data_IF_084144072219
#
_entry.id   IF_084144072219
#
_cell.length_a   1.000
_cell.length_b   1.000
_cell.length_c   1.000
_cell.angle_alpha   90.00
_cell.angle_beta   90.00
_cell.angle_gamma   90.00
#
_symmetry.space_group_name_H-M   'P 1'
#
loop_
_entity.id
_entity.type
_entity.pdbx_description
1 polymer ?
#
# COMPACT_ATOMS: atom_id res chain seq x y z
N UNK A 1 11.82 -14.68 -25.89
CA UNK A 1 11.30 -13.31 -25.15
C UNK A 1 11.77 -14.06 -23.67
N UNK A 2 12.53 -12.88 -23.22
CA UNK A 2 12.78 -12.97 -21.28
C UNK A 2 11.78 -12.16 -20.61
N UNK A 3 11.06 -12.99 -19.70
CA UNK A 3 10.19 -12.56 -19.26
C UNK A 3 10.82 -10.85 -18.76
N UNK A 4 10.58 -9.80 -18.77
CA UNK A 4 10.95 -8.67 -18.72
C UNK A 4 10.38 -8.21 -17.18
N UNK A 5 11.89 -7.73 -16.54
CA UNK A 5 11.79 -7.25 -15.15
C UNK A 5 10.94 -7.91 -14.13
N UNK A 6 11.98 -8.19 -12.66
CA UNK A 6 11.60 -8.87 -11.81
C UNK A 6 11.26 -7.32 -10.71
N UNK A 7 10.35 -6.63 -11.40
CA UNK A 7 9.53 -5.36 -10.91
C UNK A 7 7.88 -6.18 -10.00
N UNK A 8 8.01 -6.54 -8.88
CA UNK A 8 6.86 -6.86 -8.13
C UNK A 8 5.55 -6.51 -8.78
N UNK A 9 4.59 -7.06 -9.09
CA UNK A 9 3.06 -6.59 -10.08
C UNK A 9 2.58 -5.70 -8.51
N UNK A 10 2.01 -5.28 -8.60
CA UNK A 10 1.10 -4.32 -7.76
C UNK A 10 0.15 -4.98 -6.59
N UNK A 11 -0.16 -6.08 -7.37
CA UNK A 11 -0.91 -7.03 -5.88
C UNK A 11 0.03 -7.42 -5.13
N UNK A 12 1.27 -7.99 -5.63
CA UNK A 12 2.35 -8.55 -4.65
C UNK A 12 2.70 -7.50 -3.46
N UNK A 13 2.98 -6.33 -4.09
CA UNK A 13 3.39 -4.97 -2.89
C UNK A 13 2.16 -4.93 -1.92
N UNK A 14 1.27 -4.92 -2.86
CA UNK A 14 -0.15 -4.49 -1.80
C UNK A 14 0.06 -5.38 -0.77
N UNK A 15 0.03 -6.68 -0.91
CA UNK A 15 -0.15 -7.73 -0.20
C UNK A 15 1.08 -7.75 0.74
N UNK A 16 2.47 -7.72 0.84
CA UNK A 16 3.27 -7.14 1.60
C UNK A 16 3.07 -5.83 2.56
N UNK A 17 2.24 -4.68 1.84
CA UNK A 17 2.09 -4.18 2.52
C UNK A 17 0.76 -4.09 3.82
N UNK A 18 -0.35 -5.02 3.17
CA UNK A 18 -0.80 -5.22 4.45
C UNK A 18 -0.33 -6.30 5.66
N UNK A 19 0.64 -7.05 5.09
CA UNK A 19 1.15 -7.95 6.10
C UNK A 19 2.01 -7.39 7.45
N UNK A 20 2.65 -6.37 6.63
CA UNK A 20 3.77 -5.62 7.46
C UNK A 20 2.46 -4.85 8.36
N UNK A 21 1.68 -4.09 7.93
CA UNK A 21 0.81 -3.70 8.93
C UNK A 21 -0.12 -4.18 9.87
N UNK A 22 -0.37 -5.45 9.45
CA UNK A 22 -0.58 -6.60 10.45
C UNK A 22 0.43 -6.79 11.54
N UNK A 23 2.20 -6.96 11.10
CA UNK A 23 2.75 -6.89 11.52
C UNK A 23 2.99 -6.04 13.20
N UNK A 24 3.21 -4.88 12.39
CA UNK A 24 2.91 -3.65 13.57
C UNK A 24 2.09 -3.71 14.15
N UNK A 25 0.71 -3.96 14.12
CA UNK A 25 -0.30 -3.98 15.08
C UNK A 25 0.31 -5.15 16.20
N UNK A 26 0.47 -6.45 15.49
CA UNK A 26 0.71 -7.64 16.59
C UNK A 26 1.70 -6.92 17.46
N UNK A 27 2.68 -6.54 17.16
CA UNK A 27 4.14 -5.51 17.47
C UNK A 27 3.55 -4.52 18.42
N UNK A 28 2.77 -4.05 18.45
CA UNK A 28 2.29 -2.54 18.91
C UNK A 28 1.48 -2.86 20.38
N UNK A 29 0.68 -4.49 20.66
CA UNK A 29 0.24 -5.26 21.84
C UNK A 29 1.78 -5.60 22.66
N UNK A 30 3.08 -5.90 22.21
CA UNK A 30 4.38 -6.18 22.72
C UNK A 30 4.71 -5.24 23.39
N UNK A 31 4.80 -4.23 23.31
CA UNK A 31 5.98 -3.04 23.58
C UNK A 31 6.09 -3.01 24.58
N UNK A 32 7.11 -2.25 25.65
CA UNK A 32 7.26 -1.99 26.63
C UNK A 32 7.03 -0.01 27.11
N UNK A 33 6.22 0.17 27.90
CA UNK A 33 5.46 1.33 28.16
C UNK A 33 6.25 2.57 27.51
N UNK A 34 7.52 2.70 27.75
CA UNK A 34 8.52 3.61 27.17
C UNK A 34 8.58 3.83 25.72
N UNK A 35 8.18 2.40 24.65
CA UNK A 35 7.98 2.25 23.45
C UNK A 35 6.85 2.91 23.24
N UNK A 36 5.58 2.43 24.18
CA UNK A 36 4.35 2.89 23.44
C UNK A 36 4.24 4.34 23.50
N UNK A 37 5.03 5.23 24.36
CA UNK A 37 4.81 6.75 24.47
C UNK A 37 5.43 7.30 22.97
N UNK A 38 6.47 6.75 22.68
CA UNK A 38 6.77 6.74 20.90
C UNK A 38 6.47 6.11 20.04
N UNK A 39 5.77 5.40 19.82
CA UNK A 39 5.14 4.63 19.32
C UNK A 39 3.43 5.38 18.68
N UNK A 40 3.34 5.55 17.26
CA UNK A 40 1.79 5.63 17.02
C UNK A 40 0.96 4.19 17.71
N UNK A 41 -0.39 4.54 18.02
CA UNK A 41 -0.93 3.80 18.74
C UNK A 41 -1.51 3.05 17.99
N UNK A 42 -2.32 1.82 18.81
CA UNK A 42 -2.65 0.35 17.54
C UNK A 42 -3.80 0.91 17.02
N UNK A 43 -4.97 2.14 17.74
CA UNK A 43 -5.55 2.40 17.13
C UNK A 43 -5.69 3.02 15.37
N UNK A 44 -4.58 3.86 15.66
CA UNK A 44 -4.55 4.57 14.28
C UNK A 44 -3.55 3.73 13.69
N UNK A 45 -2.84 2.62 13.79
CA UNK A 45 -2.06 1.39 12.89
C UNK A 45 -3.42 1.21 12.12
N UNK A 46 -4.49 0.69 12.61
CA UNK A 46 -5.34 -0.37 12.06
C UNK A 46 -6.30 0.28 11.35
N UNK A 47 -6.32 1.83 11.88
CA UNK A 47 -7.64 2.41 10.41
C UNK A 47 -6.42 2.64 9.37
N UNK A 48 -5.35 3.07 9.78
CA UNK A 48 -4.30 3.44 8.37
C UNK A 48 -4.48 2.19 7.25
N UNK A 49 -4.72 1.01 7.99
CA UNK A 49 -4.54 -0.45 7.63
C UNK A 49 -6.06 -0.39 6.86
N UNK A 50 -6.80 -0.37 7.61
CA UNK A 50 -8.51 0.01 7.12
C UNK A 50 -8.71 0.71 5.89
N UNK A 51 -8.02 1.44 5.91
CA UNK A 51 -7.94 2.85 4.59
C UNK A 51 -7.43 2.08 3.39
N UNK A 52 -5.79 1.56 3.41
CA UNK A 52 -5.13 1.01 2.53
C UNK A 52 -5.96 -0.10 2.17
N UNK A 53 -6.71 -0.88 2.89
CA UNK A 53 -7.06 -2.41 2.01
C UNK A 53 -8.59 -2.14 1.46
N UNK A 54 -9.21 -1.19 2.03
CA UNK A 54 -10.59 -0.29 0.89
C UNK A 54 -10.24 0.43 -0.02
N UNK A 55 -9.17 1.15 0.20
CA UNK A 55 -8.33 1.52 -1.30
C UNK A 55 -8.07 0.14 -2.33
N UNK A 56 -7.43 -0.62 -1.83
CA UNK A 56 -7.26 -2.08 -2.49
C UNK A 56 -8.29 -2.66 -3.47
N UNK A 57 -9.36 -2.53 -2.50
CA UNK A 57 -10.59 -3.10 -2.78
C UNK A 57 -11.16 -2.25 -3.67
N UNK A 58 -11.56 -1.02 -3.60
CA UNK A 58 -12.56 0.16 -4.84
C UNK A 58 -11.42 -0.10 -5.85
N UNK A 59 -9.84 -0.23 -6.21
CA UNK A 59 -9.36 -0.14 -7.44
C UNK A 59 -9.21 -1.47 -8.08
N UNK A 60 -9.22 -2.76 -7.26
CA UNK A 60 -8.42 -3.67 -7.63
C UNK A 60 -7.21 -3.94 -7.58
N UNK A 61 -6.31 -3.37 -6.10
CA UNK A 61 -4.98 -3.69 -6.11
C UNK A 61 -5.27 -4.91 -4.88
N UNK A 62 -6.27 -5.22 -4.65
CA UNK A 62 -6.76 -6.72 -3.72
C UNK A 62 -7.22 -7.96 -4.93
N UNK A 63 -6.67 -8.93 -4.90
CA UNK A 63 -7.19 -9.83 -5.46
C UNK A 63 -8.60 -10.88 -4.69
N UNK A 64 -9.61 -9.91 -4.84
CA UNK A 64 -10.99 -10.46 -4.43
C UNK A 64 -11.08 -11.26 -5.21
N UNK A 65 -11.76 -12.78 -5.55
CA UNK A 65 -12.06 -13.32 -6.41
C UNK A 65 -13.35 -12.81 -6.88
N UNK A 66 -14.56 -11.83 -6.13
CA UNK A 66 -15.35 -11.22 -6.63
C UNK A 66 -15.38 -9.70 -7.42
N UNK A 67 -14.13 -9.56 -7.21
CA UNK A 67 -13.92 -7.99 -7.91
C UNK A 67 -13.39 -7.87 -9.00
N UNK A 68 -13.63 -6.66 -9.75
CA UNK A 68 -13.55 -6.52 -10.98
C UNK A 68 -12.13 -6.58 -11.78
N UNK A 69 -11.47 -6.92 -12.20
CA UNK A 69 -9.84 -6.44 -13.06
C UNK A 69 -8.59 -6.00 -12.58
N UNK A 70 -7.95 -6.42 -12.01
CA UNK A 70 -6.92 -6.12 -11.10
C UNK A 70 -5.67 -5.17 -11.66
N UNK A 71 -5.48 -3.94 -10.98
CA UNK A 71 -4.56 -2.98 -10.91
C UNK A 71 -3.61 -3.21 -12.38
N UNK A 72 -3.10 -3.89 -11.98
CA UNK A 72 -2.02 -4.69 -13.04
C UNK A 72 -2.02 -5.42 -14.11
N UNK A 73 -3.77 -5.30 -14.51
CA UNK A 73 -4.49 -5.84 -15.72
C UNK A 73 -5.01 -4.40 -16.30
N UNK A 74 -5.28 -2.99 -15.23
CA UNK A 74 -6.03 -2.21 -15.66
C UNK A 74 -4.84 -1.40 -16.71
N UNK A 75 -3.52 -1.19 -15.78
CA UNK A 75 -2.48 -0.40 -16.46
C UNK A 75 -1.44 -1.24 -17.42
N UNK A 76 -1.70 -2.45 -17.50
CA UNK A 76 -0.86 -2.88 -18.48
C UNK A 76 -0.39 -2.52 -19.85
N UNK A 77 -0.65 -1.52 -20.49
CA UNK A 77 -1.03 -0.10 -21.38
C UNK A 77 -0.70 1.12 -20.73
N UNK A 78 -0.41 1.43 -19.86
CA UNK A 78 -0.37 2.29 -19.01
C UNK A 78 0.67 2.83 -17.93
N UNK A 79 1.89 2.66 -18.50
CA UNK A 79 3.45 2.13 -18.20
C UNK A 79 3.69 3.22 -17.27
N UNK A 80 3.14 4.58 -17.12
CA UNK A 80 3.38 5.63 -16.39
C UNK A 80 2.67 5.85 -15.17
N UNK A 81 1.41 5.44 -15.25
CA UNK A 81 0.21 5.21 -14.21
C UNK A 81 0.56 3.86 -13.08
N UNK A 82 1.32 2.55 -14.13
CA UNK A 82 1.55 1.47 -13.31
C UNK A 82 2.75 2.16 -12.18
N UNK A 83 3.90 2.14 -13.15
CA UNK A 83 4.94 2.88 -11.93
C UNK A 83 4.79 3.61 -11.30
N UNK A 84 3.77 4.65 -10.99
CA UNK A 84 3.71 5.29 -9.99
C UNK A 84 2.97 5.09 -9.09
N UNK A 85 1.81 4.24 -9.09
CA UNK A 85 1.22 3.27 -8.23
C UNK A 85 2.24 2.87 -6.88
N UNK A 86 3.07 1.73 -8.16
CA UNK A 86 4.48 0.61 -7.81
C UNK A 86 5.22 1.57 -6.91
N UNK A 87 5.80 2.69 -7.40
CA UNK A 87 6.46 3.42 -6.43
C UNK A 87 6.21 3.84 -5.03
N UNK A 88 4.55 4.67 -4.88
CA UNK A 88 4.48 5.15 -3.82
C UNK A 88 3.65 3.25 -2.93
N UNK A 89 3.60 2.32 -3.56
CA UNK A 89 3.53 0.74 -2.95
C UNK A 89 4.85 0.59 -2.23
N UNK A 90 6.17 1.10 -2.87
CA UNK A 90 7.55 0.94 -2.47
C UNK A 90 7.84 1.57 -1.91
N UNK A 91 7.45 2.65 -1.65
CA UNK A 91 7.76 3.65 -0.27
C UNK A 91 7.27 3.34 0.87
N UNK A 92 6.31 2.53 0.64
CA UNK A 92 5.19 2.39 1.96
C UNK A 92 5.77 1.04 2.71
N UNK A 93 6.57 0.31 2.06
CA UNK A 93 7.42 -1.02 2.20
C UNK A 93 8.68 -0.52 2.81
N UNK A 94 9.22 0.71 2.42
CA UNK A 94 10.29 0.90 3.24
C UNK A 94 9.97 1.66 4.17
N UNK A 95 9.06 2.63 4.24
CA UNK A 95 8.79 3.60 5.72
C UNK A 95 8.21 1.96 6.63
N UNK A 96 7.52 1.23 6.52
CA UNK A 96 6.79 -0.37 7.12
C UNK A 96 8.68 -0.42 7.55
N UNK A 97 9.49 -1.12 7.23
CA UNK A 97 11.11 -1.82 7.27
C UNK A 97 11.32 -0.81 8.52
N UNK A 98 11.42 0.39 8.58
CA UNK A 98 11.90 1.68 9.22
C UNK A 98 11.08 1.24 10.32
N UNK A 99 9.70 1.59 10.09
CA UNK A 99 8.53 1.29 11.71
C UNK A 99 9.19 -0.10 12.36
N UNK A 100 9.53 -0.98 11.52
CA UNK A 100 10.40 -2.33 12.30
C UNK A 100 11.67 -2.55 12.71
N UNK A 101 12.46 -1.29 12.13
CA UNK A 101 13.88 -1.75 13.05
C UNK A 101 13.54 -0.61 14.43
N UNK A 102 12.63 0.31 13.78
CA UNK A 102 12.49 0.99 15.38
C UNK A 102 11.75 0.33 16.39
N UNK A 103 10.62 -1.02 16.39
CA UNK A 103 9.64 -1.88 16.84
C UNK A 103 10.95 -2.44 17.68
N UNK A 104 12.10 -2.95 17.20
CA UNK A 104 13.21 -3.80 17.75
C UNK A 104 14.70 -3.21 18.67
N UNK A 105 14.72 -1.87 18.37
CA UNK A 105 15.00 -0.97 19.18
C UNK A 105 16.39 -0.61 18.38
N UNK A 106 16.42 -0.62 17.40
CA UNK A 106 17.77 -0.65 16.06
C UNK A 106 18.01 0.61 16.24
N UNK A 107 17.21 1.70 16.14
CA UNK A 107 17.33 3.05 15.97
C UNK A 107 16.97 4.30 16.88
N UNK A 108 17.27 5.37 16.72
CA UNK A 108 16.93 6.33 18.33
C UNK A 108 15.30 6.65 18.45
N UNK A 109 15.03 6.57 19.79
CA UNK A 109 13.75 6.87 20.28
C UNK A 109 13.29 8.24 19.09
N UNK A 110 11.91 8.64 18.98
CA UNK A 110 11.24 9.42 18.58
C UNK A 110 10.84 9.94 17.19
N UNK A 111 11.51 8.63 16.04
CA UNK A 111 11.40 8.78 14.56
C UNK A 111 10.09 7.75 13.95
N UNK A 112 9.53 6.58 14.96
CA UNK A 112 8.59 6.70 14.69
C UNK A 112 7.18 7.14 14.50
N UNK A 113 6.80 7.97 14.90
CA UNK A 113 5.67 8.87 14.64
C UNK A 113 5.63 9.19 13.12
N UNK A 114 6.86 9.77 13.25
CA UNK A 114 7.40 11.05 11.55
C UNK A 114 7.21 9.52 10.47
N UNK A 115 7.98 8.59 10.50
CA UNK A 115 7.84 7.60 9.25
C UNK A 115 6.13 6.99 9.57
N UNK A 116 5.82 7.04 10.54
CA UNK A 116 4.33 6.28 10.26
C UNK A 116 3.35 7.74 9.91
N UNK A 117 3.92 8.84 9.99
CA UNK A 117 3.11 10.00 9.33
C UNK A 117 3.19 9.93 7.80
N UNK A 118 4.54 9.10 7.74
CA UNK A 118 4.84 9.07 5.69
C UNK A 118 3.81 8.08 5.34
N UNK A 119 3.29 6.82 6.26
CA UNK A 119 2.87 5.90 5.70
C UNK A 119 1.00 6.51 5.73
N UNK A 120 0.94 7.33 6.53
CA UNK A 120 -0.22 8.08 6.78
C UNK A 120 -0.77 8.49 5.07
N UNK A 121 0.51 9.51 4.74
CA UNK A 121 0.66 10.54 3.81
C UNK A 121 0.73 9.27 2.72
N UNK A 122 1.42 8.38 2.34
CA UNK A 122 0.95 7.98 1.13
C UNK A 122 0.18 7.04 0.72
N UNK A 123 -0.92 6.70 2.01
CA UNK A 123 -2.03 6.11 1.87
C UNK A 123 -2.93 6.78 1.33
N UNK A 124 -2.73 8.43 1.43
CA UNK A 124 -3.80 9.63 0.83
C UNK A 124 -3.58 10.03 -0.61
N UNK A 125 -1.80 9.64 -0.78
CA UNK A 125 -1.85 10.26 -2.32
C UNK A 125 -1.98 9.50 -2.92
N UNK A 126 -2.00 7.44 -2.76
CA UNK A 126 -2.65 6.39 -3.25
C UNK A 126 -3.94 7.14 -3.51
N UNK A 127 -4.60 7.61 -2.63
CA UNK A 127 -6.32 7.79 -2.87
C UNK A 127 -6.48 8.69 -3.71
N UNK A 128 -5.76 9.97 -3.46
CA UNK A 128 -5.79 10.91 -3.99
C UNK A 128 -4.97 10.82 -6.16
N UNK A 129 -4.16 10.13 -6.15
CA UNK A 129 -3.58 9.86 -7.12
C UNK A 129 -4.76 9.14 -8.55
N UNK A 130 -5.41 7.90 -7.31
CA UNK A 130 -6.51 7.52 -8.24
C UNK A 130 -7.73 7.85 -8.99
N UNK A 131 -8.06 8.95 -7.40
CA UNK A 131 -9.45 9.77 -8.13
C UNK A 131 -8.90 10.84 -8.84
N UNK A 132 -7.64 11.11 -9.35
CA UNK A 132 -7.63 12.00 -10.01
C UNK A 132 -7.01 11.25 -11.76
N UNK A 133 -7.24 9.96 -11.81
CA UNK A 133 -7.25 9.18 -13.34
C UNK A 133 -8.55 9.81 -13.57
N UNK A 134 -8.15 10.24 -15.24
CA UNK A 134 -9.03 10.85 -16.33
C UNK A 134 -9.94 9.63 -16.69
N UNK A 135 -11.08 9.76 -16.64
CA UNK A 135 -12.37 8.44 -16.37
C UNK A 135 -12.10 8.20 -17.74
N UNK A 136 -11.26 8.30 -18.80
CA UNK A 136 -10.85 7.85 -20.18
C UNK A 136 -10.15 6.52 -20.05
N UNK A 137 -9.52 6.69 -18.77
CA UNK A 137 -8.77 5.67 -18.47
C UNK A 137 -9.09 4.32 -17.72
N UNK A 138 -10.24 4.45 -17.48
CA UNK A 138 -11.43 3.35 -16.89
C UNK A 138 -12.09 3.08 -17.56
N UNK A 139 -11.93 3.55 -19.00
CA UNK A 139 -13.45 3.30 -19.62
C UNK A 139 -12.69 2.42 -21.01
N UNK A 140 -11.16 2.17 -21.14
CA UNK A 140 -10.22 1.56 -22.26
C UNK A 140 -11.05 0.09 -21.32
N UNK A 141 -11.16 -0.02 -20.53
CA UNK A 141 -11.37 -1.41 -19.57
C UNK A 141 -12.87 -2.32 -20.32
N UNK A 142 -13.77 -1.26 -20.57
CA UNK A 142 -15.37 -1.88 -21.03
C UNK A 142 -15.30 -1.67 -22.44
N UNK A 143 -14.25 -1.55 -22.91
CA UNK A 143 -14.21 -1.61 -24.50
C UNK A 143 -14.28 -3.24 -24.98
N UNK A 144 -13.44 -3.85 -24.27
CA UNK A 144 -12.50 -4.89 -24.44
C UNK A 144 -13.62 -5.90 -23.76
N UNK A 145 -14.44 -5.67 -22.55
CA UNK A 145 -15.48 -6.85 -22.13
C UNK A 145 -16.49 -6.54 -23.18
N UNK A 146 -16.79 -5.96 -24.57
CA UNK A 146 -17.78 -5.85 -25.25
C UNK A 146 -17.29 -6.48 -26.94
N UNK A 147 -15.99 -7.46 -26.69
CA UNK A 147 -15.58 -8.49 -27.81
C UNK A 147 -15.35 -9.70 -27.68
N UNK A 148 -16.55 -10.21 -26.44
CA UNK A 148 -16.55 -11.82 -26.34
C UNK A 148 -17.99 -12.49 -26.62
#
# INVERSE_FOLDING_TARGET
MAPDTGIPNIYTIFSECIEHFDALIRETKHQSDTLKQSFPPEAAISSSRQEFYQWGKSYGANLDPASTISLDYKFRNQEYTRTTVQSHLGHLLEDFEGLRRLCRGETKQGEARVVFRRVESVVIELKRFMGNLPKELWLDLKRWELVV
#
